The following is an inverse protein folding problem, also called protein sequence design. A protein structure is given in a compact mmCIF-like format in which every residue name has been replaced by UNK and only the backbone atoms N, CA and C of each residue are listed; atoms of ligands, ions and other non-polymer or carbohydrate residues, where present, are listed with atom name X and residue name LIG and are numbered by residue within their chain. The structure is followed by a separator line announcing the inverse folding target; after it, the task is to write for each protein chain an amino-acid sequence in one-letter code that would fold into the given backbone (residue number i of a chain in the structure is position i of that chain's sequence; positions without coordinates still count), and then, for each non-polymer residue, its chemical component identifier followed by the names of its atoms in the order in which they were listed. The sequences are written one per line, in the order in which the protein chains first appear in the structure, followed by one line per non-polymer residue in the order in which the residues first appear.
data_IF_789665923029
#
_entry.id   IF_789665923029
#
_cell.length_a   1.000
_cell.length_b   1.000
_cell.length_c   1.000
_cell.angle_alpha   90.00
_cell.angle_beta   90.00
_cell.angle_gamma   90.00
#
_symmetry.space_group_name_H-M   'P 1'
#
loop_
_entity.id
_entity.type
_entity.pdbx_description
1 polymer ?
#
# COMPACT_ATOMS: atom_id res chain seq x y z
N UNK A 1 3.06 24.58 -8.89
CA UNK A 1 3.54 23.43 -9.47
C UNK A 1 4.92 22.57 -8.45
N UNK A 2 4.76 21.72 -7.71
CA UNK A 2 5.91 20.92 -7.15
C UNK A 2 6.24 19.54 -7.96
N UNK A 3 7.25 19.34 -7.58
CA UNK A 3 7.80 17.72 -8.10
C UNK A 3 8.40 17.01 -7.15
N UNK A 4 8.16 15.79 -6.53
CA UNK A 4 9.61 15.01 -5.90
C UNK A 4 9.75 13.93 -6.55
N UNK A 5 11.11 13.00 -6.43
CA UNK A 5 11.36 11.49 -6.92
C UNK A 5 11.91 11.25 -5.95
N UNK A 6 12.16 9.83 -6.15
CA UNK A 6 13.32 9.22 -5.22
C UNK A 6 13.46 7.58 -6.24
N UNK A 7 15.09 7.31 -6.37
CA UNK A 7 15.34 5.91 -7.26
C UNK A 7 15.29 5.15 -6.41
N UNK A 8 15.44 5.08 -5.34
CA UNK A 8 15.75 3.87 -4.50
C UNK A 8 14.69 3.98 -3.15
N UNK A 9 14.59 2.94 -2.59
CA UNK A 9 13.97 2.86 -1.49
C UNK A 9 14.77 3.05 0.07
N UNK A 10 16.11 3.27 -0.45
CA UNK A 10 17.25 3.31 0.66
C UNK A 10 17.12 5.30 1.07
N UNK A 11 16.89 5.96 -0.39
CA UNK A 11 16.39 7.35 0.43
C UNK A 11 15.36 7.86 0.79
N UNK A 12 14.70 6.74 1.21
CA UNK A 12 13.08 6.86 1.79
C UNK A 12 13.58 7.96 3.27
N UNK A 13 13.72 7.08 4.02
CA UNK A 13 14.73 7.92 5.10
C UNK A 13 15.20 9.23 5.04
N UNK A 14 15.72 9.34 4.39
CA UNK A 14 16.61 10.78 4.22
C UNK A 14 15.54 11.96 3.55
N UNK A 15 14.17 11.62 2.38
CA UNK A 15 14.36 12.64 1.43
C UNK A 15 13.20 12.50 1.69
N UNK A 16 12.07 11.30 2.45
CA UNK A 16 10.77 11.21 1.88
C UNK A 16 9.68 11.36 3.76
N UNK A 17 10.56 10.91 4.41
CA UNK A 17 9.87 10.08 5.77
C UNK A 17 9.28 11.35 6.63
N UNK A 18 10.28 12.20 6.97
CA UNK A 18 10.01 13.84 7.13
C UNK A 18 8.74 14.46 7.25
N UNK A 19 8.36 14.09 5.64
CA UNK A 19 7.47 15.03 4.69
C UNK A 19 6.34 15.23 5.54
N UNK A 20 5.57 16.53 6.09
CA UNK A 20 4.72 16.52 6.57
C UNK A 20 3.17 16.37 5.48
N UNK A 21 2.14 16.55 6.08
CA UNK A 21 1.06 16.99 5.53
C UNK A 21 0.36 17.88 5.28
N UNK A 22 -0.54 18.10 4.05
CA UNK A 22 -0.89 20.08 4.29
C UNK A 22 -2.02 19.99 4.01
N UNK A 23 -2.86 20.93 4.11
CA UNK A 23 -4.42 21.35 3.85
C UNK A 23 -4.32 22.72 3.16
N UNK A 24 -5.08 23.13 2.70
CA UNK A 24 -5.66 24.25 2.81
C UNK A 24 -6.61 25.52 3.44
N UNK A 25 -6.27 26.58 3.77
CA UNK A 25 -7.09 27.34 5.24
C UNK A 25 -8.48 27.11 4.72
N UNK A 26 -8.65 27.69 3.73
CA UNK A 26 -10.46 27.36 3.79
C UNK A 26 -10.97 25.70 3.96
N UNK A 27 -10.44 24.79 3.59
CA UNK A 27 -10.28 23.16 4.42
C UNK A 27 -10.14 23.34 5.70
N UNK A 28 -9.66 24.19 6.40
CA UNK A 28 -9.47 23.91 7.42
C UNK A 28 -10.42 24.51 8.18
N UNK A 29 -11.09 25.61 8.05
CA UNK A 29 -12.10 26.51 8.51
C UNK A 29 -13.18 25.53 8.74
N UNK A 30 -13.92 24.84 7.57
CA UNK A 30 -14.81 24.02 7.28
C UNK A 30 -14.58 22.47 8.61
N UNK A 31 -13.13 22.03 8.52
CA UNK A 31 -12.99 21.06 9.10
C UNK A 31 -12.95 21.58 10.98
N UNK A 32 -12.01 22.77 11.16
CA UNK A 32 -13.06 23.55 12.80
C UNK A 32 -14.42 23.32 13.25
N UNK A 33 -15.30 23.52 12.33
CA UNK A 33 -16.41 24.03 12.55
C UNK A 33 -17.66 22.70 12.71
N UNK A 34 -16.79 21.66 11.71
CA UNK A 34 -17.50 20.60 11.92
C UNK A 34 -16.75 19.26 13.23
N UNK A 35 -15.47 19.95 13.62
CA UNK A 35 -14.96 19.04 15.10
C UNK A 35 -14.29 17.81 14.55
N UNK A 36 -13.82 18.03 12.98
CA UNK A 36 -12.98 17.07 12.24
C UNK A 36 -11.55 17.09 12.49
N UNK A 37 -11.00 17.67 13.19
CA UNK A 37 -9.22 18.33 13.38
C UNK A 37 -9.26 17.78 14.53
N UNK A 38 -8.95 16.15 14.44
CA UNK A 38 -8.52 15.01 15.34
C UNK A 38 -6.82 14.78 15.38
N UNK A 39 -6.34 15.23 15.89
CA UNK A 39 -5.00 15.24 15.88
C UNK A 39 -4.08 15.92 14.82
N UNK A 40 -4.60 16.91 14.34
CA UNK A 40 -3.73 17.96 13.07
C UNK A 40 -3.92 18.96 14.20
N UNK A 41 -2.81 19.53 14.36
CA UNK A 41 -1.71 20.91 14.55
C UNK A 41 -1.30 21.63 14.26
N UNK A 42 -1.39 23.16 13.71
CA UNK A 42 -0.34 23.57 13.35
C UNK A 42 1.02 23.26 13.07
N UNK A 43 1.41 22.26 14.17
CA UNK A 43 2.88 21.98 13.88
C UNK A 43 3.11 21.16 13.13
N UNK A 44 2.14 20.42 12.48
CA UNK A 44 2.16 19.24 12.21
C UNK A 44 1.81 19.00 11.11
N UNK A 45 1.00 20.38 10.34
CA UNK A 45 0.34 20.44 8.74
C UNK A 45 0.99 21.39 8.02
N UNK A 46 1.17 21.31 7.51
CA UNK A 46 1.63 22.78 6.63
C UNK A 46 0.39 23.46 5.71
N UNK A 47 0.05 24.30 5.95
CA UNK A 47 -1.12 25.20 5.84
C UNK A 47 -0.73 26.29 4.84
N UNK A 48 -1.40 25.71 3.74
CA UNK A 48 -1.19 26.65 2.13
C UNK A 48 -3.26 27.84 2.38
N UNK A 49 -2.19 29.25 1.93
CA UNK A 49 -3.46 30.30 1.75
C UNK A 49 -3.27 30.40 0.68
N UNK A 50 -4.69 30.46 -0.07
CA UNK A 50 -5.04 30.31 -1.66
C UNK A 50 -6.04 31.82 -1.74
N UNK A 51 -6.22 32.10 -0.84
CA UNK A 51 -7.41 33.02 -0.94
C UNK A 51 -7.13 34.05 0.09
N UNK A 52 -7.56 35.35 -0.07
CA UNK A 52 -7.38 36.35 1.01
C UNK A 52 -7.96 36.11 2.27
N UNK A 53 -7.68 36.34 3.51
CA UNK A 53 -8.12 35.96 4.73
C UNK A 53 -8.59 37.25 5.44
N UNK A 54 -9.25 36.91 5.90
CA UNK A 54 -10.49 37.83 6.71
C UNK A 54 -9.73 37.74 8.16
N UNK A 55 -9.80 39.31 8.50
CA UNK A 55 -9.43 39.51 9.99
C UNK A 55 -9.93 38.34 10.79
N UNK A 56 -11.39 38.70 10.98
CA UNK A 56 -12.17 37.47 11.64
C UNK A 56 -11.95 35.97 11.62
N UNK A 57 -11.61 35.71 10.27
CA UNK A 57 -10.68 34.11 10.37
C UNK A 57 -9.38 34.19 10.90
N UNK A 58 -8.75 34.65 11.06
CA UNK A 58 -7.30 34.82 11.36
C UNK A 58 -7.25 34.70 13.44
N UNK A 59 -8.50 35.81 13.40
CA UNK A 59 -8.83 35.36 15.32
C UNK A 59 -9.42 34.47 15.56
N UNK A 60 -10.28 33.80 14.84
CA UNK A 60 -10.67 32.23 15.16
C UNK A 60 -9.37 31.32 14.62
N UNK A 61 -8.95 31.34 14.01
CA UNK A 61 -7.53 30.15 14.01
C UNK A 61 -6.47 30.63 15.10
N UNK A 62 -6.24 32.14 15.89
CA UNK A 62 -5.78 31.92 16.63
C UNK A 62 -6.09 31.40 17.88
N UNK A 63 -7.10 31.65 18.01
CA UNK A 63 -7.58 30.90 18.86
C UNK A 63 -8.02 29.56 19.35
N UNK A 64 -8.15 28.99 17.84
CA UNK A 64 -8.17 27.51 17.90
C UNK A 64 -7.15 26.62 18.11
N UNK A 65 -6.32 27.35 17.43
CA UNK A 65 -4.83 26.69 17.59
C UNK A 65 -3.79 27.10 19.16
N UNK A 66 -4.51 28.19 19.80
CA UNK A 66 -3.83 28.94 20.84
C UNK A 66 -2.35 29.55 20.29
N UNK A 67 -2.57 30.45 19.15
CA UNK A 67 -1.36 30.85 19.36
C UNK A 67 -1.50 32.61 18.94
N UNK A 68 -0.66 33.43 19.49
CA UNK A 68 -1.02 34.64 19.24
C UNK A 68 -0.94 35.31 17.74
N UNK A 69 0.49 34.77 17.47
CA UNK A 69 0.96 35.47 16.45
C UNK A 69 0.89 34.32 15.08
N UNK A 70 -0.24 34.84 14.22
CA UNK A 70 -0.15 34.02 13.15
C UNK A 70 -0.27 34.77 11.64
N UNK A 71 0.91 34.82 10.99
CA UNK A 71 1.18 35.62 9.55
C UNK A 71 1.06 34.74 8.25
N UNK A 72 0.90 35.02 7.59
CA UNK A 72 1.32 34.35 5.80
C UNK A 72 2.53 34.63 5.11
N UNK A 73 3.50 33.55 5.22
CA UNK A 73 5.10 34.15 4.40
C UNK A 73 4.35 34.50 3.05
N UNK A 74 5.40 35.32 2.31
CA UNK A 74 5.51 35.62 0.57
C UNK A 74 5.01 34.39 -0.24
N UNK A 75 5.14 33.04 0.38
CA UNK A 75 5.35 32.14 -0.51
C UNK A 75 4.01 31.56 -0.49
N UNK A 76 2.47 32.16 0.52
CA UNK A 76 1.65 31.72 0.30
C UNK A 76 0.61 30.50 1.69
N UNK A 77 2.61 30.38 2.49
CA UNK A 77 2.36 29.65 3.50
C UNK A 77 2.36 30.11 5.02
N UNK A 78 1.46 29.58 5.79
CA UNK A 78 1.04 30.07 6.80
C UNK A 78 2.19 29.86 7.78
N UNK A 79 2.43 31.00 8.61
CA UNK A 79 3.85 30.95 9.21
C UNK A 79 3.85 30.21 10.59
N UNK A 80 3.54 28.79 10.52
CA UNK A 80 3.01 27.93 11.76
C UNK A 80 4.51 27.23 11.95
N UNK A 81 5.06 26.47 10.76
CA UNK A 81 6.11 25.71 10.60
C UNK A 81 7.12 26.22 10.11
N UNK A 82 9.13 25.60 10.13
CA UNK A 82 9.69 26.22 9.18
C UNK A 82 9.59 24.53 7.77
N UNK A 83 9.80 24.72 6.83
CA UNK A 83 9.45 23.33 5.92
C UNK A 83 11.05 22.72 5.90
N UNK A 84 10.96 21.56 6.05
CA UNK A 84 11.78 20.16 5.94
C UNK A 84 12.39 20.96 5.01
N UNK A 85 11.54 20.31 3.87
CA UNK A 85 11.80 20.87 2.24
C UNK A 85 11.27 21.63 1.45
N UNK A 86 12.54 22.21 0.78
CA UNK A 86 11.34 24.02 -0.01
C UNK A 86 10.18 22.66 -1.05
N UNK A 87 10.07 21.44 -1.57
CA UNK A 87 8.81 21.13 -2.01
C UNK A 87 8.32 19.72 -1.21
N UNK A 88 8.42 20.11 0.17
CA UNK A 88 7.53 19.07 1.17
C UNK A 88 6.46 19.08 0.45
N UNK A 89 5.43 19.42 0.45
CA UNK A 89 4.15 18.74 0.39
C UNK A 89 4.00 17.67 -0.93
N UNK A 90 4.75 18.14 -2.07
CA UNK A 90 5.58 16.94 -3.07
C UNK A 90 5.71 15.93 -2.62
N UNK A 91 6.87 16.28 -1.74
CA UNK A 91 7.46 14.62 -0.85
C UNK A 91 6.40 14.00 -0.01
N UNK A 92 5.27 14.72 0.59
CA UNK A 92 4.36 14.54 1.18
C UNK A 92 3.70 13.65 0.33
N UNK A 93 2.90 13.70 -1.10
CA UNK A 93 2.52 13.29 -2.01
C UNK A 93 2.97 11.77 -2.58
N UNK A 94 4.52 11.70 -2.67
CA UNK A 94 5.29 11.08 -2.94
C UNK A 94 5.14 9.98 -2.01
N UNK A 95 5.66 9.81 -0.09
CA UNK A 95 5.04 9.32 0.50
C UNK A 95 3.52 8.47 0.51
N UNK A 96 2.62 9.24 0.07
CA UNK A 96 1.26 8.87 0.43
C UNK A 96 1.24 7.43 -1.07
N UNK A 97 1.55 7.37 -2.05
CA UNK A 97 1.70 7.10 -3.05
C UNK A 97 2.49 6.02 -2.82
N UNK A 98 3.80 5.84 -1.77
CA UNK A 98 4.45 4.29 -1.64
C UNK A 98 3.54 3.85 -0.25
N UNK A 99 3.10 4.31 0.35
CA UNK A 99 1.75 4.06 1.24
C UNK A 99 0.37 3.40 0.90
N UNK A 100 0.27 3.81 -0.28
CA UNK A 100 -1.05 3.72 -0.74
C UNK A 100 -0.53 1.96 -1.60
N UNK A 101 0.33 1.84 -2.47
CA UNK A 101 0.77 1.10 -3.53
C UNK A 101 1.33 0.06 -2.59
N UNK A 102 1.48 -0.05 -1.42
CA UNK A 102 1.92 -1.22 0.04
C UNK A 102 0.98 -2.13 0.10
N UNK A 103 -0.45 -1.64 0.12
CA UNK A 103 -1.49 -2.16 -0.11
C UNK A 103 -1.64 -3.71 -1.30
N UNK A 104 -1.13 -3.33 -2.09
CA UNK A 104 -0.92 -4.75 -3.29
C UNK A 104 -0.73 -5.63 -2.69
N UNK A 105 0.34 -5.99 -1.67
CA UNK A 105 1.09 -6.68 -0.56
C UNK A 105 1.85 -7.56 -1.69
N UNK A 106 2.79 -7.21 -2.54
CA UNK A 106 4.12 -7.49 -2.91
C UNK A 106 4.91 -6.27 -3.48
N UNK A 107 6.44 -6.96 -3.73
CA UNK A 107 7.09 -6.17 -4.14
C UNK A 107 6.94 -5.78 -5.48
N UNK A 108 6.88 -4.21 -6.11
CA UNK A 108 6.78 -3.68 -7.50
C UNK A 108 8.01 -2.79 -8.16
N UNK A 109 8.81 -3.44 -8.93
CA UNK A 109 9.57 -3.30 -9.80
C UNK A 109 9.22 -2.83 -10.87
N UNK A 110 9.53 -0.94 -11.16
CA UNK A 110 9.16 -0.55 -12.37
C UNK A 110 9.24 0.96 -12.19
N UNK A 111 8.80 2.05 -12.70
CA UNK A 111 8.82 3.36 -12.60
C UNK A 111 7.55 3.71 -12.30
N UNK A 112 7.34 4.41 -11.63
CA UNK A 112 5.83 5.14 -11.26
C UNK A 112 5.70 7.03 -11.50
N UNK A 113 5.01 7.11 -12.14
CA UNK A 113 4.84 8.49 -12.44
C UNK A 113 3.01 8.57 -12.21
N UNK A 114 3.11 9.86 -11.16
CA UNK A 114 1.73 9.80 -10.53
C UNK A 114 2.22 11.72 -10.84
N UNK A 115 0.96 12.04 -11.71
CA UNK A 115 0.20 13.46 -11.69
C UNK A 115 -0.73 13.73 -10.79
N UNK A 116 -0.77 14.84 -9.76
CA UNK A 116 -2.05 15.33 -8.93
C UNK A 116 -2.19 14.20 -8.25
N UNK A 117 -1.31 13.12 -7.29
CA UNK A 117 -2.22 11.94 -6.51
C UNK A 117 -2.62 12.35 -5.67
N UNK A 118 -3.99 11.01 -5.34
CA UNK A 118 -4.47 11.05 -4.01
C UNK A 118 -4.90 9.88 -3.27
N UNK A 119 -5.20 9.27 -2.23
CA UNK A 119 -5.46 8.12 -1.87
C UNK A 119 -6.65 7.68 -2.39
N UNK A 120 -7.66 8.36 -2.84
CA UNK A 120 -8.89 7.48 -3.91
C UNK A 120 -8.17 6.85 -5.04
N UNK A 121 -7.48 7.95 -5.67
CA UNK A 121 -6.78 7.40 -7.10
C UNK A 121 -6.00 6.27 -7.02
N UNK A 122 -4.84 6.43 -5.79
CA UNK A 122 -3.89 5.40 -5.87
C UNK A 122 -4.42 4.30 -4.97
N UNK A 123 -5.57 4.10 -4.69
CA UNK A 123 -5.91 2.97 -3.46
C UNK A 123 -6.98 1.93 -4.65
N UNK A 124 -7.79 2.82 -6.08
CA UNK A 124 -7.87 2.41 -6.87
C UNK A 124 -7.20 1.52 -7.92
N UNK A 125 -5.57 2.15 -8.19
CA UNK A 125 -5.07 2.26 -9.06
C UNK A 125 -4.25 0.21 -8.26
N UNK A 126 -3.89 0.79 -7.21
CA UNK A 126 -3.63 -0.70 -6.39
C UNK A 126 -4.51 -1.61 -6.15
N UNK A 127 -5.86 -1.83 -6.22
CA UNK A 127 -6.90 -2.32 -6.49
C UNK A 127 -6.77 -3.50 -7.69
N UNK A 128 -7.05 -2.35 -8.61
CA UNK A 128 -6.59 -2.50 -10.17
C UNK A 128 -4.93 -3.57 -10.76
N UNK A 129 -4.11 -2.83 -10.09
CA UNK A 129 -2.65 -3.60 -10.08
C UNK A 129 -2.93 -5.30 -9.35
N UNK A 130 -3.10 -4.86 -8.03
CA UNK A 130 -3.75 -6.91 -7.26
C UNK A 130 -4.62 -7.53 -7.91
N UNK A 131 -5.41 -7.05 -8.77
CA UNK A 131 -6.63 -7.90 -9.93
C UNK A 131 -5.59 -8.83 -11.14
N UNK A 132 -4.91 -7.84 -11.53
CA UNK A 132 -3.29 -8.43 -12.53
C UNK A 132 -2.83 -9.33 -11.89
N UNK A 133 -2.16 -9.20 -11.13
CA UNK A 133 -0.98 -9.97 -10.74
C UNK A 133 -1.95 -10.93 -10.22
N UNK A 134 -2.95 -10.74 -9.69
CA UNK A 134 -3.73 -12.30 -9.22
C UNK A 134 -4.01 -13.23 -10.34
N UNK A 135 -4.05 -12.69 -11.42
CA UNK A 135 -4.76 -13.37 -12.68
C UNK A 135 -3.56 -13.43 -13.36
N UNK A 136 -2.12 -13.25 -13.46
CA UNK A 136 -0.81 -13.47 -14.07
C UNK A 136 -0.63 -14.57 -12.94
N UNK A 137 -0.83 -14.48 -11.98
CA UNK A 137 -0.06 -15.89 -10.64
C UNK A 137 -1.07 -16.98 -11.43
N UNK A 138 -2.15 -16.69 -11.46
CA UNK A 138 -3.05 -18.06 -12.19
C UNK A 138 -3.32 -18.65 -13.09
N UNK A 139 -2.25 -17.83 -14.17
CA UNK A 139 -2.27 -18.12 -15.71
C UNK A 139 -0.79 -18.45 -15.52
N UNK A 140 0.25 -18.78 -14.53
CA UNK A 140 1.19 -19.39 -14.44
C UNK A 140 1.55 -20.40 -13.44
N UNK A 141 0.19 -21.38 -13.04
CA UNK A 141 0.01 -22.47 -12.93
C UNK A 141 0.77 -23.31 -13.99
N UNK A 142 1.17 -24.33 -13.97
CA UNK A 142 1.77 -25.57 -14.60
C UNK A 142 0.61 -26.08 -14.66
N UNK A 143 0.82 -26.05 -16.36
CA UNK A 143 -0.65 -26.67 -17.14
C UNK A 143 -0.34 -28.53 -17.22
N UNK A 144 -0.60 -29.27 -16.78
CA UNK A 144 -0.26 -30.60 -16.18
C UNK A 144 -1.25 -31.43 -17.46
N UNK A 145 -1.01 -32.26 -18.51
CA UNK A 145 -1.47 -33.52 -19.13
C UNK A 145 -2.05 -34.93 -18.05
N UNK A 146 -2.94 -34.90 -17.95
CA UNK A 146 -3.12 -35.49 -16.59
C UNK A 146 -3.59 -36.98 -17.32
N UNK A 147 -4.28 -36.97 -18.68
CA UNK A 147 -4.12 -38.19 -19.41
C UNK A 147 -2.68 -38.33 -19.73
N UNK A 148 -1.53 -38.60 -19.70
CA UNK A 148 -0.39 -38.91 -19.33
C UNK A 148 -0.09 -39.45 -18.29
N UNK A 149 0.66 -41.38 -18.33
CA UNK A 149 1.19 -41.73 -17.03
C UNK A 149 1.90 -40.38 -16.23
N UNK A 150 2.14 -40.63 -15.29
CA UNK A 150 2.32 -39.87 -14.08
C UNK A 150 3.77 -40.42 -13.69
N UNK A 151 5.31 -39.57 -13.98
CA UNK A 151 6.71 -39.82 -13.75
C UNK A 151 6.83 -41.10 -12.30
N UNK A 152 5.46 -40.22 -11.09
CA UNK A 152 5.46 -41.33 -10.16
C UNK A 152 4.34 -41.35 -9.80
N UNK A 153 4.08 -42.99 -9.25
CA UNK A 153 2.41 -42.72 -8.33
C UNK A 153 2.47 -43.46 -7.13
N UNK A 154 1.73 -43.64 -6.54
CA UNK A 154 1.31 -43.35 -5.27
C UNK A 154 2.57 -44.63 -4.09
N UNK A 155 2.79 -45.52 -4.86
CA UNK A 155 3.31 -46.44 -4.43
C UNK A 155 5.15 -45.58 -4.58
N UNK A 156 5.10 -45.56 -6.12
CA UNK A 156 7.05 -44.89 -5.95
C UNK A 156 7.11 -43.66 -5.19
N UNK A 157 5.80 -42.83 -4.86
CA UNK A 157 6.33 -41.79 -3.98
C UNK A 157 6.90 -42.41 -2.64
N UNK A 158 5.45 -43.58 -2.13
CA UNK A 158 5.85 -44.56 -0.99
C UNK A 158 6.86 -44.95 -0.35
N UNK A 159 7.81 -45.09 -1.67
CA UNK A 159 9.02 -45.97 -1.87
C UNK A 159 9.93 -44.53 -1.42
N UNK A 160 9.69 -43.71 -1.84
CA UNK A 160 10.78 -42.28 -1.62
C UNK A 160 10.44 -41.51 -0.85
N UNK A 161 9.51 -41.69 0.20
CA UNK A 161 9.03 -40.93 1.06
C UNK A 161 8.74 -41.69 2.68
N UNK A 162 8.91 -41.96 3.47
CA UNK A 162 8.32 -42.49 4.85
C UNK A 162 7.09 -42.18 5.28
N UNK A 163 6.12 -41.17 4.53
CA UNK A 163 5.38 -40.67 5.18
C UNK A 163 4.13 -41.40 5.03
N UNK A 164 2.63 -41.87 5.61
CA UNK A 164 2.09 -42.84 5.33
C UNK A 164 0.83 -41.91 5.60
N UNK A 165 -0.65 -42.50 5.09
CA UNK A 165 -2.07 -41.61 5.44
C UNK A 165 -1.98 -41.82 7.20
N UNK A 166 -2.26 -40.57 7.74
CA UNK A 166 -3.16 -39.40 7.14
C UNK A 166 -2.27 -38.58 6.64
N UNK A 167 -0.86 -38.66 6.52
CA UNK A 167 0.46 -37.42 5.85
C UNK A 167 1.11 -37.61 4.32
N UNK A 168 0.04 -38.26 3.81
CA UNK A 168 1.18 -38.84 2.06
C UNK A 168 -0.23 -37.52 1.47
N UNK A 169 0.42 -36.67 1.30
CA UNK A 169 -0.48 -35.45 0.53
C UNK A 169 -0.50 -35.37 -0.36
N UNK A 170 0.35 -36.13 -1.33
CA UNK A 170 0.49 -36.83 -2.86
C UNK A 170 0.14 -37.77 -3.11
N UNK A 171 -0.27 -37.27 -4.12
CA UNK A 171 -1.07 -38.76 -5.07
C UNK A 171 0.00 -39.12 -6.29
N UNK A 172 0.21 -38.11 -7.31
CA UNK A 172 0.46 -38.31 -7.75
C UNK A 172 2.39 -37.39 -8.38
N UNK A 173 2.96 -37.62 -9.23
CA UNK A 173 3.76 -36.60 -9.29
C UNK A 173 4.43 -36.86 -11.07
N UNK A 174 4.10 -35.50 -11.13
CA UNK A 174 4.38 -35.59 -13.32
C UNK A 174 5.63 -34.99 -13.36
N UNK A 175 6.16 -34.20 -13.02
CA UNK A 175 7.44 -33.47 -12.72
C UNK A 175 8.62 -33.38 -12.15
N UNK A 176 9.42 -33.79 -12.14
CA UNK A 176 10.51 -33.40 -10.79
C UNK A 176 11.86 -33.08 -11.35
N UNK A 177 12.04 -32.01 -11.18
CA UNK A 177 13.54 -31.53 -11.10
C UNK A 177 14.44 -30.90 -10.13
N UNK A 178 15.71 -30.73 -10.37
CA UNK A 178 16.43 -29.87 -9.20
C UNK A 178 16.09 -28.64 -8.71
N UNK A 179 15.36 -27.73 -8.95
CA UNK A 179 14.83 -26.95 -8.65
C UNK A 179 13.02 -26.86 -8.20
N UNK A 180 12.57 -27.61 -8.89
CA UNK A 180 10.66 -27.94 -8.44
C UNK A 180 10.35 -29.00 -8.79
N UNK A 181 9.31 -29.20 -8.37
CA UNK A 181 8.40 -30.72 -8.01
C UNK A 181 6.83 -30.12 -8.87
N UNK A 182 6.32 -30.66 -9.30
CA UNK A 182 4.52 -30.56 -9.59
C UNK A 182 4.36 -32.04 -9.30
N UNK A 183 3.59 -32.22 -8.33
CA UNK A 183 2.37 -32.70 -8.21
C UNK A 183 1.08 -32.98 -7.86
N UNK A 184 0.15 -34.00 -7.58
CA UNK A 184 -1.09 -33.79 -7.90
C UNK A 184 -1.73 -34.65 -6.81
N UNK A 185 -2.59 -33.64 -5.62
CA UNK A 185 -3.74 -34.35 -5.03
C UNK A 185 -4.79 -34.47 -5.24
N UNK A 186 -5.58 -35.41 -5.23
CA UNK A 186 -7.08 -35.51 -5.43
C UNK A 186 -7.88 -35.17 -4.16
N UNK A 187 -8.12 -34.03 -3.54
CA UNK A 187 -8.74 -33.74 -2.66
C UNK A 187 -10.17 -34.09 -2.69
N UNK A 188 -10.87 -34.49 -1.73
CA UNK A 188 -12.58 -35.33 -1.46
C UNK A 188 -12.74 -34.67 -0.20
N UNK A 189 -14.01 -34.93 0.26
CA UNK A 189 -14.64 -34.63 1.78
C UNK A 189 -14.40 -35.37 2.47
N UNK A 190 -13.96 -36.63 2.14
CA UNK A 190 -13.26 -37.47 3.47
C UNK A 190 -11.82 -37.11 4.08
N UNK A 191 -10.86 -36.59 3.22
CA UNK A 191 -9.96 -36.44 3.70
C UNK A 191 -10.12 -35.60 4.91
N UNK A 192 -9.14 -36.20 5.96
CA UNK A 192 -9.30 -35.76 7.47
C UNK A 192 -9.10 -34.69 8.30
N UNK A 193 -8.89 -33.65 6.95
CA UNK A 193 -8.51 -32.50 7.99
C UNK A 193 -10.00 -31.61 7.60
N UNK A 194 -10.85 -32.75 7.04
CA UNK A 194 -12.17 -31.62 6.60
C UNK A 194 -13.04 -32.15 7.95
N UNK A 195 -12.79 -33.18 8.45
CA UNK A 195 -13.34 -33.50 9.48
C UNK A 195 -14.25 -32.42 10.66
N UNK A 196 -15.46 -31.92 10.84
CA UNK A 196 -15.14 -31.15 11.57
C UNK A 196 -15.39 -29.70 11.43
N UNK A 197 -15.00 -29.38 10.00
CA UNK A 197 -14.84 -28.27 9.61
C UNK A 197 -15.81 -27.59 8.83
N UNK A 198 -16.32 -26.63 8.61
CA UNK A 198 -17.88 -26.00 8.65
C UNK A 198 -18.46 -26.83 7.21
N UNK A 199 -19.82 -27.56 7.10
CA UNK A 199 -20.07 -27.46 6.33
C UNK A 199 -19.97 -26.14 4.86
#
# INVERSE_FOLDING_TARGET
TQNASIETLSQFKSEIADSRTFSFLHELEALLEHGLIKGGDLNNAIVYVDKEISEETMKKLRVAFNKDNISVKPNGILDNLTLHHPNEAARHKLLDVLGDLALVGTRIKGKIIANKPGHHVNTEFAKKLSKVIKAEKRNNVPKIDLSQPPLMDVNAIMDTLPHRSPFLLVDKIYELSENHVIGVKNVTMNEPFFVGHFP
#
